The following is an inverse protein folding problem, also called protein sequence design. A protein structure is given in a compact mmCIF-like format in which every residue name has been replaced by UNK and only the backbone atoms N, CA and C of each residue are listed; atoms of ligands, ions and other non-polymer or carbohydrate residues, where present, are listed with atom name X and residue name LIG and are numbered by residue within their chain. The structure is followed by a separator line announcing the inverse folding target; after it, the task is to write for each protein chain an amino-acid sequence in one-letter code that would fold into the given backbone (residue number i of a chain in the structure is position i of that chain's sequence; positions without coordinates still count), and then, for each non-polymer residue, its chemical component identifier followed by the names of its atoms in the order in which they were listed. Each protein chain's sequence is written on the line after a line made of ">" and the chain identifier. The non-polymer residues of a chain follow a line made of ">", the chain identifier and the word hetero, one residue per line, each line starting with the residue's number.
data_IF_851853049651
#
_entry.id   IF_851853049651
#
_cell.length_a   1.000
_cell.length_b   1.000
_cell.length_c   1.000
_cell.angle_alpha   90.00
_cell.angle_beta   90.00
_cell.angle_gamma   90.00
#
_symmetry.space_group_name_H-M   'P 1'
#
loop_
_entity.id
_entity.type
_entity.pdbx_description
1 polymer ?
#
# COMPACT_ATOMS: atom_id res chain seq x y z
N UNK A 1 38.03 -21.55 -63.45
CA UNK A 1 38.78 -22.50 -62.41
C UNK A 1 40.35 -22.92 -62.91
N UNK A 2 41.39 -21.95 -62.36
CA UNK A 2 43.06 -22.23 -62.66
C UNK A 2 42.90 -23.92 -62.57
N UNK A 3 43.13 -24.68 -63.02
CA UNK A 3 43.56 -26.18 -63.02
C UNK A 3 44.99 -25.89 -62.20
N UNK A 4 44.99 -25.95 -60.43
CA UNK A 4 46.59 -25.79 -60.30
C UNK A 4 47.06 -27.56 -59.98
N UNK A 5 48.32 -27.42 -60.22
CA UNK A 5 48.78 -28.90 -60.48
C UNK A 5 49.12 -29.46 -58.82
N UNK A 6 48.24 -30.67 -58.73
CA UNK A 6 48.46 -31.17 -57.33
C UNK A 6 50.32 -31.06 -56.74
N UNK A 7 50.60 -31.45 -55.87
CA UNK A 7 51.71 -32.32 -55.20
C UNK A 7 52.23 -33.31 -55.88
N UNK A 8 50.82 -34.09 -55.89
CA UNK A 8 51.33 -35.37 -56.26
C UNK A 8 51.08 -35.56 -57.63
N UNK A 9 50.70 -34.66 -58.40
CA UNK A 9 50.81 -34.68 -60.10
C UNK A 9 52.14 -33.58 -60.60
N UNK A 10 52.99 -32.89 -59.42
CA UNK A 10 54.39 -32.69 -59.54
C UNK A 10 55.36 -34.29 -59.25
N UNK A 11 54.83 -34.64 -58.86
CA UNK A 11 56.01 -35.73 -57.99
C UNK A 11 55.44 -36.99 -58.95
N UNK A 12 54.44 -37.36 -59.49
CA UNK A 12 54.35 -38.22 -61.04
C UNK A 12 54.52 -38.07 -62.54
N UNK A 13 55.16 -36.40 -62.58
CA UNK A 13 55.30 -35.59 -63.78
C UNK A 13 56.28 -36.28 -64.92
N UNK A 14 55.90 -37.03 -65.57
CA UNK A 14 57.40 -37.52 -66.73
C UNK A 14 57.21 -36.64 -68.00
N UNK A 15 58.81 -36.64 -68.55
CA UNK A 15 59.15 -35.77 -69.14
C UNK A 15 59.53 -36.30 -70.84
N UNK A 16 59.69 -36.29 -71.54
CA UNK A 16 59.81 -36.92 -72.90
C UNK A 16 61.86 -36.39 -73.27
N UNK A 17 62.24 -37.83 -73.57
CA UNK A 17 63.64 -37.50 -73.76
C UNK A 17 63.85 -37.52 -75.09
N UNK A 18 65.05 -36.19 -75.21
CA UNK A 18 65.65 -35.43 -75.98
C UNK A 18 66.80 -35.34 -76.10
N UNK A 19 68.06 -35.52 -77.28
CA UNK A 19 69.54 -36.12 -77.27
C UNK A 19 70.22 -34.98 -76.55
N UNK A 20 69.89 -33.90 -76.18
CA UNK A 20 69.99 -32.85 -75.09
C UNK A 20 69.38 -32.25 -74.20
N UNK A 21 69.17 -32.20 -73.34
CA UNK A 21 68.28 -31.93 -72.33
C UNK A 21 68.94 -32.23 -70.49
N UNK A 22 68.08 -31.72 -69.84
CA UNK A 22 68.38 -31.74 -68.28
C UNK A 22 68.89 -33.19 -67.93
N UNK A 23 69.70 -33.32 -66.62
CA UNK A 23 69.67 -34.56 -65.85
C UNK A 23 68.37 -34.65 -65.48
N UNK A 24 68.17 -36.11 -65.37
CA UNK A 24 66.80 -36.38 -64.98
C UNK A 24 66.52 -36.60 -63.89
N UNK A 25 68.01 -37.35 -62.63
CA UNK A 25 68.40 -37.06 -61.21
C UNK A 25 67.91 -36.00 -61.23
N UNK A 26 68.76 -34.51 -61.52
CA UNK A 26 68.49 -33.37 -61.12
C UNK A 26 67.04 -32.66 -61.36
N UNK A 27 66.56 -33.18 -62.32
CA UNK A 27 65.29 -32.49 -62.63
C UNK A 27 64.05 -33.75 -61.49
N UNK A 28 64.80 -34.82 -61.48
CA UNK A 28 63.37 -35.39 -60.44
C UNK A 28 63.67 -35.11 -58.84
N UNK A 29 64.81 -34.61 -58.16
CA UNK A 29 65.52 -34.14 -56.59
C UNK A 29 64.29 -32.74 -56.71
N UNK A 30 64.44 -32.20 -57.69
CA UNK A 30 63.78 -30.60 -57.92
C UNK A 30 62.08 -30.66 -58.06
N UNK A 31 61.98 -31.33 -58.58
CA UNK A 31 60.45 -31.64 -58.51
C UNK A 31 60.30 -32.30 -57.25
N UNK A 32 60.42 -32.79 -56.82
CA UNK A 32 60.14 -33.36 -55.27
C UNK A 32 59.96 -32.23 -53.92
N UNK A 33 61.42 -31.42 -54.10
CA UNK A 33 62.05 -30.54 -52.91
C UNK A 33 60.37 -29.31 -53.83
N UNK A 34 59.90 -28.96 -54.83
CA UNK A 34 58.98 -28.14 -55.07
C UNK A 34 57.56 -29.08 -54.82
N UNK A 35 57.17 -30.06 -54.80
CA UNK A 35 56.12 -30.98 -54.60
C UNK A 35 56.02 -30.76 -52.77
N UNK A 36 57.14 -30.97 -52.64
CA UNK A 36 57.44 -30.67 -50.57
C UNK A 36 56.93 -28.91 -49.98
N UNK A 37 57.74 -28.28 -50.81
CA UNK A 37 57.07 -26.48 -50.72
C UNK A 37 55.76 -26.80 -50.77
N UNK A 38 55.13 -27.30 -51.91
CA UNK A 38 54.07 -26.90 -52.31
C UNK A 38 52.97 -27.44 -51.37
N UNK A 39 53.00 -28.62 -51.00
CA UNK A 39 52.18 -29.31 -50.24
C UNK A 39 52.47 -28.39 -48.21
N UNK A 40 53.51 -28.23 -48.44
CA UNK A 40 53.45 -26.58 -47.21
C UNK A 40 52.73 -25.85 -47.22
N UNK A 41 52.82 -25.07 -48.42
CA UNK A 41 51.94 -23.99 -48.54
C UNK A 41 50.72 -24.16 -49.14
N UNK A 42 50.35 -25.56 -49.47
CA UNK A 42 48.61 -25.97 -49.24
C UNK A 42 48.37 -26.13 -47.53
N UNK A 43 49.41 -26.33 -47.26
CA UNK A 43 48.51 -26.74 -45.67
C UNK A 43 48.74 -25.33 -44.43
N UNK A 44 49.44 -24.57 -44.95
CA UNK A 44 49.29 -23.06 -44.45
C UNK A 44 48.46 -22.21 -45.14
N UNK A 45 48.07 -22.43 -45.87
CA UNK A 45 46.79 -21.83 -46.79
C UNK A 45 45.61 -22.27 -46.35
N UNK A 46 45.54 -23.85 -46.01
CA UNK A 46 44.22 -24.45 -45.02
C UNK A 46 44.06 -24.12 -43.47
N UNK A 47 45.27 -23.85 -43.03
CA UNK A 47 45.48 -23.45 -41.72
C UNK A 47 44.29 -22.01 -41.92
N UNK A 48 44.87 -20.95 -42.63
CA UNK A 48 44.81 -19.66 -42.31
C UNK A 48 43.39 -19.42 -43.00
N UNK A 49 43.08 -20.51 -43.76
CA UNK A 49 41.44 -20.14 -44.13
C UNK A 49 40.32 -20.71 -43.10
N UNK A 50 41.20 -21.47 -42.12
CA UNK A 50 40.75 -22.38 -41.19
C UNK A 50 40.57 -21.02 -39.82
N UNK A 51 41.41 -20.21 -39.96
CA UNK A 51 41.69 -19.14 -38.88
C UNK A 51 40.51 -18.40 -39.14
N UNK A 52 40.72 -17.68 -40.44
CA UNK A 52 39.85 -16.69 -40.80
C UNK A 52 38.41 -16.81 -40.95
N UNK A 53 37.84 -18.32 -40.83
CA UNK A 53 36.61 -18.42 -40.81
C UNK A 53 36.25 -18.66 -39.20
N UNK A 54 37.34 -19.10 -38.18
CA UNK A 54 36.71 -19.04 -37.01
C UNK A 54 36.86 -17.84 -36.45
N UNK A 55 37.80 -16.50 -37.00
CA UNK A 55 37.76 -15.02 -36.57
C UNK A 55 36.14 -14.71 -37.29
N UNK A 56 35.87 -15.13 -38.56
CA UNK A 56 34.71 -14.75 -38.95
C UNK A 56 33.18 -14.89 -38.30
N UNK A 57 33.21 -16.25 -37.97
CA UNK A 57 32.22 -17.10 -37.10
C UNK A 57 32.01 -16.14 -35.83
N UNK A 58 33.74 -15.62 -35.27
CA UNK A 58 33.16 -15.21 -34.19
C UNK A 58 33.04 -13.48 -34.09
N UNK A 59 33.69 -12.97 -34.63
CA UNK A 59 33.04 -11.65 -35.24
C UNK A 59 31.50 -11.57 -35.12
N UNK A 60 30.85 -12.10 -36.23
CA UNK A 60 29.75 -12.67 -36.23
C UNK A 60 29.04 -12.65 -35.03
N UNK A 61 29.59 -13.81 -34.14
CA UNK A 61 28.78 -13.45 -33.04
C UNK A 61 28.88 -12.09 -32.11
N UNK A 62 29.95 -11.63 -31.97
CA UNK A 62 29.71 -10.24 -31.38
C UNK A 62 28.65 -9.53 -31.97
N UNK A 63 28.90 -9.51 -33.17
CA UNK A 63 27.76 -8.42 -33.70
C UNK A 63 26.17 -8.55 -33.29
N UNK A 64 26.05 -9.84 -32.93
CA UNK A 64 24.87 -10.22 -32.74
C UNK A 64 24.73 -10.09 -31.30
N UNK A 65 25.40 -10.85 -30.69
CA UNK A 65 25.62 -10.01 -29.27
C UNK A 65 25.56 -8.36 -28.72
N UNK A 66 26.08 -7.72 -29.67
CA UNK A 66 26.20 -6.38 -29.42
C UNK A 66 24.67 -5.88 -30.09
N UNK A 67 24.17 -6.24 -30.75
CA UNK A 67 22.65 -6.01 -31.23
C UNK A 67 21.59 -5.80 -30.38
N UNK A 68 21.95 -7.36 -29.54
CA UNK A 68 21.09 -7.75 -28.48
C UNK A 68 21.23 -6.70 -27.21
N UNK A 69 22.57 -6.65 -27.09
CA UNK A 69 22.67 -5.44 -25.94
C UNK A 69 21.89 -4.16 -26.51
N UNK A 70 21.85 -3.80 -27.23
CA UNK A 70 21.36 -2.16 -28.03
C UNK A 70 19.95 -2.86 -27.84
N UNK A 71 19.12 -3.39 -28.28
CA UNK A 71 18.06 -4.05 -28.30
C UNK A 71 17.66 -3.65 -26.68
N UNK A 72 18.20 -4.44 -26.13
CA UNK A 72 17.89 -4.60 -24.59
C UNK A 72 17.88 -3.26 -23.74
N UNK A 73 19.11 -2.26 -24.27
CA UNK A 73 19.26 -1.00 -23.77
C UNK A 73 18.33 0.04 -24.40
N UNK A 74 17.88 -0.10 -25.37
CA UNK A 74 16.83 1.01 -25.63
C UNK A 74 15.16 0.22 -25.12
N UNK A 75 15.39 -0.66 -25.01
CA UNK A 75 13.72 -1.72 -24.25
C UNK A 75 14.00 -1.08 -22.68
N UNK A 76 15.10 -1.09 -22.25
CA UNK A 76 15.39 -0.61 -20.45
C UNK A 76 15.45 0.86 -20.83
N UNK A 77 15.57 1.53 -21.51
CA UNK A 77 15.20 2.59 -21.60
C UNK A 77 13.56 3.37 -21.63
N UNK A 78 12.70 2.72 -22.65
CA UNK A 78 11.63 2.82 -22.78
C UNK A 78 10.77 2.02 -21.23
N UNK A 79 11.17 0.82 -20.75
CA UNK A 79 10.71 0.76 -19.78
C UNK A 79 10.67 1.79 -18.62
N UNK A 80 11.76 2.37 -18.48
CA UNK A 80 12.11 3.79 -17.39
C UNK A 80 11.15 4.77 -17.58
N UNK A 81 10.78 5.04 -19.24
CA UNK A 81 9.99 6.12 -19.27
C UNK A 81 8.56 5.68 -19.11
N UNK A 82 8.28 4.75 -19.62
CA UNK A 82 7.01 4.13 -19.26
C UNK A 82 6.15 3.76 -17.38
N UNK A 83 7.67 3.35 -16.89
CA UNK A 83 7.66 3.11 -15.16
C UNK A 83 7.15 4.69 -14.73
N UNK A 84 7.94 5.79 -15.42
CA UNK A 84 7.91 7.08 -14.46
C UNK A 84 6.11 7.20 -14.98
N UNK A 85 6.04 7.69 -16.30
CA UNK A 85 5.33 8.06 -16.66
C UNK A 85 3.73 7.29 -15.54
N UNK A 86 3.69 5.99 -15.65
CA UNK A 86 2.70 5.44 -14.86
C UNK A 86 2.59 5.65 -13.25
N UNK A 87 3.87 5.73 -12.61
CA UNK A 87 3.83 6.30 -11.22
C UNK A 87 3.58 7.68 -11.52
N UNK A 88 4.02 8.80 -12.07
CA UNK A 88 3.40 9.95 -12.08
C UNK A 88 1.76 10.17 -12.47
N UNK A 89 0.91 9.29 -13.36
CA UNK A 89 -0.11 9.67 -13.40
C UNK A 89 -0.53 8.75 -12.00
N UNK A 90 -0.28 7.65 -11.57
CA UNK A 90 -1.05 7.00 -10.29
C UNK A 90 -0.97 7.93 -9.24
N UNK A 91 0.37 8.89 -9.19
CA UNK A 91 0.58 9.90 -7.99
C UNK A 91 -0.83 11.03 -8.16
N UNK A 92 -0.74 11.77 -9.09
CA UNK A 92 -2.16 12.31 -10.15
C UNK A 92 -3.55 12.08 -9.02
N UNK A 93 -3.61 10.37 -9.52
CA UNK A 93 -4.98 9.64 -9.23
C UNK A 93 -4.87 10.20 -7.46
N UNK A 94 -3.80 9.37 -7.11
CA UNK A 94 -3.88 9.33 -5.40
C UNK A 94 -3.68 10.42 -4.79
N UNK A 95 -3.52 11.24 -5.38
CA UNK A 95 -4.00 13.30 -4.67
C UNK A 95 -5.31 13.80 -5.05
N UNK A 96 -5.78 13.02 -6.23
CA UNK A 96 -7.03 13.99 -6.62
C UNK A 96 -8.64 12.92 -5.92
N UNK A 97 -7.79 11.93 -5.76
CA UNK A 97 -8.81 11.00 -4.82
C UNK A 97 -8.75 11.08 -3.27
N UNK A 98 -7.26 11.36 -2.82
CA UNK A 98 -7.32 12.22 -1.43
C UNK A 98 -8.11 13.22 -1.33
N UNK A 99 -7.35 14.35 -2.27
CA UNK A 99 -8.74 15.28 -2.26
C UNK A 99 -10.07 15.52 -2.45
N UNK A 100 -10.45 14.67 -2.79
CA UNK A 100 -11.97 14.72 -3.44
C UNK A 100 -12.60 13.80 -1.68
N UNK A 101 -11.78 12.92 -1.41
CA UNK A 101 -12.05 12.49 -0.46
C UNK A 101 -12.14 13.51 1.30
N UNK A 102 -10.94 13.94 0.69
CA UNK A 102 -11.33 15.48 2.04
C UNK A 102 -12.27 16.25 2.28
N UNK A 103 -12.39 16.85 0.64
CA UNK A 103 -13.77 17.72 0.37
C UNK A 103 -14.87 16.71 0.79
N UNK A 104 -15.22 15.75 0.81
CA UNK A 104 -16.62 14.99 0.82
C UNK A 104 -16.50 15.10 2.46
N UNK A 105 -15.33 14.40 3.48
CA UNK A 105 -15.70 14.88 4.56
C UNK A 105 -15.50 15.89 4.78
N UNK A 106 -15.32 16.65 4.86
CA UNK A 106 -15.41 18.24 5.55
C UNK A 106 -16.83 18.67 5.04
N UNK A 107 -17.15 17.91 3.67
CA UNK A 107 -18.70 18.99 3.49
C UNK A 107 -19.34 18.02 4.62
N UNK A 108 -19.84 16.82 4.87
CA UNK A 108 -20.42 15.91 5.53
C UNK A 108 -19.89 16.64 6.92
N UNK A 109 -18.99 16.79 7.64
CA UNK A 109 -18.89 17.37 8.66
C UNK A 109 -19.58 18.83 9.03
N UNK A 110 -19.14 19.38 7.83
CA UNK A 110 -20.23 20.73 7.81
C UNK A 110 -21.88 20.79 8.21
N UNK A 111 -22.31 19.59 6.97
CA UNK A 111 -23.65 19.12 7.50
C UNK A 111 -24.02 18.60 9.02
N UNK A 112 -23.23 17.80 8.81
CA UNK A 112 -23.72 17.28 10.60
C UNK A 112 -23.39 18.87 11.39
N UNK A 113 -22.36 19.72 11.04
CA UNK A 113 -22.50 20.71 12.15
C UNK A 113 -24.04 21.64 12.29
N UNK A 114 -24.25 21.72 10.97
CA UNK A 114 -25.54 22.67 10.88
C UNK A 114 -26.25 21.75 11.46
N UNK A 115 -27.04 20.61 11.42
CA UNK A 115 -27.91 20.44 12.26
C UNK A 115 -27.91 20.00 13.38
N UNK A 116 -26.45 20.32 14.04
CA UNK A 116 -26.80 20.12 15.43
C UNK A 116 -26.65 21.40 16.19
N UNK A 117 -26.18 22.67 14.97
CA UNK A 117 -26.64 23.83 15.51
C UNK A 117 -28.48 24.28 15.85
N UNK A 118 -28.89 23.82 14.59
CA UNK A 118 -30.15 23.95 14.66
C UNK A 118 -31.37 23.22 15.95
N UNK A 119 -30.45 21.52 16.18
CA UNK A 119 -31.34 21.19 17.49
C UNK A 119 -30.41 21.49 18.35
N UNK A 120 -29.49 22.42 18.54
CA UNK A 120 -29.10 23.07 19.80
C UNK A 120 -29.94 24.31 20.18
N UNK A 121 -30.42 25.33 19.12
CA UNK A 121 -31.13 26.18 19.32
C UNK A 121 -32.47 25.32 19.84
N UNK A 122 -33.01 24.50 19.15
CA UNK A 122 -34.19 23.83 19.06
C UNK A 122 -34.76 23.40 20.96
N UNK A 123 -33.45 22.53 21.46
CA UNK A 123 -33.27 22.15 22.58
C UNK A 123 -33.66 23.41 24.03
N UNK A 124 -32.54 24.61 23.35
CA UNK A 124 -32.64 25.75 24.04
C UNK A 124 -34.32 26.28 24.35
N UNK A 125 -34.60 26.20 22.94
CA UNK A 125 -36.33 27.14 23.12
C UNK A 125 -37.67 26.49 23.56
N UNK A 126 -37.11 24.95 23.51
CA UNK A 126 -37.18 23.64 24.41
C UNK A 126 -37.52 24.23 25.29
N UNK A 127 -36.13 24.23 26.24
CA UNK A 127 -35.99 24.79 27.90
C UNK A 127 -36.46 25.91 27.90
N UNK A 128 -36.69 26.95 27.14
CA UNK A 128 -37.09 28.30 27.59
C UNK A 128 -38.79 27.96 27.52
N UNK A 129 -39.43 27.38 26.58
CA UNK A 129 -41.02 27.31 26.40
C UNK A 129 -41.33 26.46 28.10
N UNK A 130 -40.63 25.28 28.20
CA UNK A 130 -40.99 24.86 29.83
C UNK A 130 -40.49 25.70 30.78
N UNK A 131 -39.58 26.29 31.24
CA UNK A 131 -39.65 27.41 32.21
C UNK A 131 -40.41 28.11 32.53
N UNK A 132 -40.90 28.59 31.33
CA UNK A 132 -42.52 29.50 31.30
C UNK A 132 -43.64 29.16 31.63
N UNK A 133 -44.08 27.87 31.09
CA UNK A 133 -45.07 27.00 31.55
C UNK A 133 -45.11 26.46 32.80
N UNK A 134 -43.92 26.04 33.08
CA UNK A 134 -43.69 25.44 34.46
C UNK A 134 -44.05 27.12 35.74
N UNK A 135 -43.11 28.22 35.60
CA UNK A 135 -43.43 29.35 36.38
C UNK A 135 -44.70 29.73 35.92
N UNK A 136 -45.62 30.07 34.70
CA UNK A 136 -47.25 30.17 34.62
C UNK A 136 -48.30 28.78 35.46
N UNK A 137 -47.68 27.82 35.38
CA UNK A 137 -48.24 26.67 36.48
C UNK A 137 -48.11 26.68 38.36
N UNK A 138 -46.85 27.23 38.47
CA UNK A 138 -46.46 27.55 40.00
C UNK A 138 -47.88 28.67 40.09
N UNK A 139 -47.25 30.04 39.29
CA UNK A 139 -48.10 31.00 39.76
C UNK A 139 -49.58 30.37 39.99
N UNK A 140 -50.05 30.33 38.65
CA UNK A 140 -51.17 29.80 38.96
C UNK A 140 -51.45 28.61 40.14
N UNK A 141 -50.99 28.38 40.61
CA UNK A 141 -51.18 27.49 41.76
C UNK A 141 -51.41 28.45 43.29
N UNK A 142 -50.11 29.01 43.19
CA UNK A 142 -49.93 30.11 43.96
C UNK A 142 -51.40 31.24 44.24
N UNK A 143 -51.83 31.75 43.05
CA UNK A 143 -52.88 32.42 43.17
C UNK A 143 -54.30 31.91 43.65
N UNK A 144 -54.50 30.45 43.39
CA UNK A 144 -55.20 29.90 43.57
C UNK A 144 -55.16 29.69 45.43
N UNK A 145 -53.99 29.13 45.71
CA UNK A 145 -53.73 29.17 47.28
C UNK A 145 -54.14 30.60 48.31
N UNK A 146 -53.43 31.60 47.18
CA UNK A 146 -54.19 32.93 48.03
C UNK A 146 -55.32 33.32 48.39
N UNK A 147 -56.45 33.48 46.91
CA UNK A 147 -57.63 33.43 46.84
C UNK A 147 -58.32 32.46 47.49
N UNK A 148 -57.88 31.09 48.57
CA UNK A 148 -58.53 30.27 49.36
C UNK A 148 -58.35 30.83 50.74
N UNK A 149 -57.23 31.76 51.09
CA UNK A 149 -56.73 32.57 52.35
C UNK A 149 -57.57 33.56 52.57
N UNK A 150 -58.09 34.31 51.07
CA UNK A 150 -58.88 35.47 51.78
C UNK A 150 -60.25 35.46 51.91
N UNK A 151 -60.77 34.14 51.27
CA UNK A 151 -62.05 33.75 52.02
C UNK A 151 -62.06 33.07 52.86
N UNK A 152 -61.00 32.56 53.73
CA UNK A 152 -61.03 32.16 55.23
C UNK A 152 -60.95 33.50 55.76
N UNK A 153 -60.69 34.52 55.52
CA UNK A 153 -60.48 35.92 56.06
C UNK A 153 -61.72 36.52 55.85
N UNK A 154 -62.38 36.42 55.26
CA UNK A 154 -63.64 37.06 55.16
C UNK A 154 -65.12 36.10 55.69
N UNK A 155 -64.40 34.22 55.93
CA UNK A 155 -65.47 33.82 56.56
C UNK A 155 -65.30 34.33 58.18
N UNK A 156 -63.97 34.30 58.46
CA UNK A 156 -62.89 34.98 59.77
C UNK A 156 -63.88 36.29 60.58
N UNK A 157 -64.14 36.95 59.22
CA UNK A 157 -65.19 38.22 59.79
C UNK A 157 -66.50 38.10 60.20
N UNK A 158 -66.94 37.07 60.12
CA UNK A 158 -68.37 36.78 59.80
C UNK A 158 -69.09 36.28 61.38
N UNK A 159 -67.58 35.31 62.01
CA UNK A 159 -67.75 34.75 63.37
C UNK A 159 -66.71 35.80 64.57
N UNK A 160 -67.28 36.06 64.92
CA UNK A 160 -66.63 37.17 66.24
C UNK A 160 -68.20 37.35 67.11
N UNK A 161 -69.04 37.23 67.76
CA UNK A 161 -69.62 37.49 69.12
C UNK A 161 -69.68 36.15 69.63
N UNK A 162 -69.77 35.60 70.75
CA UNK A 162 -69.29 35.88 71.97
C UNK A 162 -68.61 34.45 73.07
N UNK A 163 -67.76 34.83 73.00
CA UNK A 163 -67.05 34.66 74.57
C UNK A 163 -67.38 33.41 75.56
N UNK A 164 -66.73 32.16 75.91
CA UNK A 164 -66.28 32.06 77.83
C UNK A 164 -65.58 30.87 77.89
N UNK A 165 -64.14 31.27 78.45
CA UNK A 165 -63.52 30.39 79.39
C UNK A 165 -64.01 30.55 80.82
N UNK A 166 -63.40 29.70 81.44
CA UNK A 166 -62.14 28.88 81.62
C UNK A 166 -62.52 27.41 82.15
N UNK A 167 -61.52 26.19 82.36
CA UNK A 167 -61.10 26.03 83.70
C UNK A 167 -60.40 24.20 83.04
N UNK A 168 -59.38 23.90 83.44
CA UNK A 168 -58.43 22.74 83.62
C UNK A 168 -58.31 21.65 84.27
N UNK A 169 -58.21 20.42 84.05
CA UNK A 169 -56.73 20.14 84.59
C UNK A 169 -56.63 19.11 83.88
N UNK A 170 -54.80 18.69 84.15
CA UNK A 170 -54.06 17.84 82.99
C UNK A 170 -54.21 16.42 83.88
N UNK A 171 -53.48 15.35 83.28
CA UNK A 171 -52.39 14.74 82.06
C UNK A 171 -52.42 13.73 81.61
N UNK A 172 -51.55 13.25 80.98
CA UNK A 172 -50.29 12.53 81.00
C UNK A 172 -50.11 12.90 79.20
N UNK A 173 -48.30 12.94 79.46
CA UNK A 173 -47.02 12.91 79.03
C UNK A 173 -47.07 11.13 78.25
N UNK A 174 -46.47 11.33 77.04
CA UNK A 174 -45.40 10.97 76.35
C UNK A 174 -44.91 10.93 74.89
N UNK A 175 -44.46 11.50 74.04
CA UNK A 175 -43.67 10.77 73.49
C UNK A 175 -42.30 11.25 73.11
N UNK A 176 -40.99 10.81 73.08
CA UNK A 176 -39.60 11.46 72.82
C UNK A 176 -39.45 12.31 71.89
N UNK A 177 -38.67 12.86 71.45
CA UNK A 177 -37.60 13.59 70.73
C UNK A 177 -36.60 12.38 70.25
N UNK A 178 -36.53 11.92 69.19
CA UNK A 178 -35.05 11.11 68.99
C UNK A 178 -34.63 12.12 67.76
N UNK A 179 -33.07 12.66 68.27
CA UNK A 179 -32.21 13.59 67.17
C UNK A 179 -31.80 13.15 66.06
N UNK A 180 -31.83 14.54 65.18
CA UNK A 180 -31.14 14.70 63.86
C UNK A 180 -29.87 14.31 63.91
N UNK A 181 -28.99 13.20 63.51
CA UNK A 181 -27.80 12.91 63.36
C UNK A 181 -27.08 13.20 61.85
N UNK A 182 -26.35 13.99 61.66
CA UNK A 182 -25.52 14.25 60.27
C UNK A 182 -24.89 13.03 59.87
N UNK A 183 -25.02 12.68 58.92
CA UNK A 183 -24.06 12.10 58.52
C UNK A 183 -23.90 12.50 56.56
N UNK A 184 -22.32 12.69 56.29
CA UNK A 184 -22.22 13.00 55.26
C UNK A 184 -21.64 11.81 54.86
N UNK A 185 -21.89 11.27 53.16
CA UNK A 185 -21.03 10.33 52.47
C UNK A 185 -21.05 10.62 51.30
N UNK A 186 -19.61 10.57 50.51
CA UNK A 186 -19.16 10.94 49.43
C UNK A 186 -19.55 9.47 48.43
N UNK A 187 -19.00 10.34 47.16
CA UNK A 187 -20.12 9.56 46.22
C UNK A 187 -19.25 7.94 45.90
N UNK A 188 -20.09 6.98 45.92
CA UNK A 188 -19.76 5.66 45.45
C UNK A 188 -19.53 5.36 44.04
N UNK A 189 -18.47 5.03 43.54
CA UNK A 189 -18.35 4.70 41.61
C UNK A 189 -19.30 3.34 41.49
N UNK A 190 -20.13 3.11 40.73
CA UNK A 190 -20.58 2.14 40.18
C UNK A 190 -20.02 2.22 38.61
N UNK A 191 -19.29 1.26 38.69
CA UNK A 191 -18.06 0.86 37.52
C UNK A 191 -19.89 0.11 36.79
N UNK A 192 -19.92 0.81 35.07
CA UNK A 192 -20.89 -0.09 34.11
C UNK A 192 -20.12 -0.57 33.14
N UNK A 193 -19.98 -2.16 33.67
CA UNK A 193 -19.72 -2.71 32.30
C UNK A 193 -20.57 -2.89 31.38
N UNK A 194 -20.60 -2.56 29.78
CA UNK A 194 -21.29 -2.71 28.37
C UNK A 194 -21.39 -4.29 28.43
N UNK A 195 -22.92 -4.81 28.31
CA UNK A 195 -23.32 -6.04 28.05
C UNK A 195 -23.42 -6.28 26.76
N UNK A 196 -22.64 -7.60 25.70
CA UNK A 196 -22.70 -7.65 24.81
C UNK A 196 -23.96 -8.11 23.95
N UNK A 197 -24.21 -7.00 23.27
CA UNK A 197 -25.40 -7.10 22.28
C UNK A 197 -24.96 -8.26 21.24
N UNK A 198 -25.80 -9.61 21.11
CA UNK A 198 -25.62 -10.70 20.31
C UNK A 198 -26.81 -10.26 19.20
N UNK A 199 -26.58 -9.62 18.04
CA UNK A 199 -27.46 -9.66 17.14
C UNK A 199 -26.33 -9.52 16.01
N UNK A 200 -26.49 -10.85 15.02
CA UNK A 200 -26.41 -11.35 14.05
C UNK A 200 -27.07 -10.32 12.53
N UNK A 201 -26.09 -9.45 11.81
CA UNK A 201 -26.35 -9.31 10.28
C UNK A 201 -26.22 -10.39 9.65
N UNK A 202 -27.50 -11.07 9.44
CA UNK A 202 -27.44 -11.63 8.14
C UNK A 202 -27.22 -10.86 6.99
N UNK A 203 -26.42 -10.93 5.84
CA UNK A 203 -26.42 -10.92 4.61
C UNK A 203 -24.90 -10.71 3.89
N UNK A 204 -24.16 -11.98 3.78
CA UNK A 204 -22.85 -12.23 2.90
C UNK A 204 -23.24 -12.50 1.56
N UNK A 205 -22.69 -11.37 0.84
CA UNK A 205 -22.77 -11.70 -0.54
C UNK A 205 -21.51 -11.94 -0.80
N UNK A 206 -21.28 -13.19 -2.25
CA UNK A 206 -19.80 -13.65 -1.48
C UNK A 206 -18.97 -12.81 -2.46
N UNK A 207 -17.53 -12.14 -1.96
CA UNK A 207 -16.37 -12.04 -2.47
C UNK A 207 -15.82 -13.27 -3.08
N UNK A 208 -15.42 -13.10 -4.23
CA UNK A 208 -14.20 -13.69 -5.24
C UNK A 208 -13.26 -13.79 -4.27
N UNK A 209 -12.91 -15.16 -3.76
CA UNK A 209 -11.16 -15.27 -3.79
C UNK A 209 -10.28 -15.59 -5.15
N UNK A 210 -9.79 -13.90 -5.12
CA UNK A 210 -8.48 -14.42 -5.59
C UNK A 210 -7.34 -13.57 -5.15
N UNK A 211 -6.60 -15.26 -5.36
CA UNK A 211 -5.30 -15.44 -4.36
C UNK A 211 -3.97 -13.85 -5.19
N UNK A 212 -4.10 -13.30 -3.81
CA UNK A 212 -3.09 -12.79 -4.86
C UNK A 212 -1.59 -12.85 -3.76
N UNK A 213 -0.37 -13.69 -4.51
CA UNK A 213 0.61 -14.36 -4.47
C UNK A 213 1.09 -12.89 -4.27
N UNK A 214 1.55 -12.70 -3.01
CA UNK A 214 2.58 -11.73 -2.45
C UNK A 214 4.32 -12.41 -3.08
N UNK A 215 4.74 -11.75 -4.41
CA UNK A 215 6.13 -11.80 -4.88
C UNK A 215 7.14 -12.07 -3.54
N UNK A 216 7.52 -13.08 -3.08
CA UNK A 216 9.05 -13.39 -2.95
C UNK A 216 10.36 -12.89 -3.52
N UNK A 217 10.67 -11.77 -2.03
CA UNK A 217 11.88 -11.74 -2.73
C UNK A 217 12.93 -12.43 -2.66
N UNK A 218 13.47 -12.52 -4.44
CA UNK A 218 14.61 -13.08 -4.51
C UNK A 218 15.79 -12.52 -3.69
N UNK A 219 16.49 -14.08 -2.81
CA UNK A 219 18.02 -13.40 -2.52
C UNK A 219 18.48 -13.76 -3.24
N UNK A 220 19.11 -12.63 -3.92
CA UNK A 220 20.48 -12.51 -4.73
C UNK A 220 21.81 -12.91 -4.02
N UNK A 221 22.28 -13.87 -3.73
CA UNK A 221 23.45 -14.02 -3.65
C UNK A 221 24.62 -13.74 -4.75
N UNK A 222 24.73 -13.00 -5.29
CA UNK A 222 25.82 -12.94 -6.57
C UNK A 222 26.94 -12.92 -5.91
N UNK A 223 27.89 -14.31 -5.98
CA UNK A 223 28.86 -15.26 -5.37
C UNK A 223 29.72 -14.09 -6.78
N UNK A 224 30.27 -13.05 -6.41
CA UNK A 224 31.54 -12.28 -7.47
C UNK A 224 33.28 -13.35 -7.05
N UNK A 225 32.89 -14.30 -7.63
CA UNK A 225 34.41 -14.87 -7.58
C UNK A 225 35.41 -14.62 -9.17
N UNK A 226 36.17 -13.70 -8.42
CA UNK A 226 37.11 -13.50 -9.17
C UNK A 226 37.82 -14.40 -8.33
N UNK A 227 38.45 -14.79 -9.62
CA UNK A 227 40.13 -16.04 -9.42
C UNK A 227 41.26 -15.33 -10.14
N UNK A 228 42.11 -15.78 -9.92
CA UNK A 228 42.91 -16.42 -8.94
C UNK A 228 43.80 -15.64 -8.49
N UNK A 229 44.67 -15.60 -6.89
CA UNK A 229 46.00 -15.01 -6.24
C UNK A 229 46.62 -16.27 -6.21
N UNK A 230 47.79 -16.09 -7.48
CA UNK A 230 48.97 -16.93 -7.31
C UNK A 230 49.55 -16.24 -5.77
N UNK A 231 49.76 -17.11 -4.89
CA UNK A 231 51.21 -16.92 -3.95
C UNK A 231 51.31 -18.38 -3.13
N UNK A 232 52.41 -18.43 -3.18
CA UNK A 232 53.39 -19.50 -2.17
C UNK A 232 52.99 -21.15 -2.05
N UNK A 233 53.73 -21.49 -2.55
CA UNK A 233 55.17 -22.43 -1.91
C UNK A 233 55.30 -24.03 -2.92
#
# INVERSE_FOLDING_TARGET
>A
MKDFISSSEIRGKDFNKTLSGYSKQEVDLFLQAIADQFEQLNDIIKRQEKEIKDKNDLIAGIEDQKDLIKRTLLLAEKLKDDTLKSADKEAKNIIKDAELSAKERVKKAKDYLSILEHDYVNLKDKKKSFLLNFKSQIKTMLDMIEAEFEKDKEDAKTKTQTLATPDIPEPITTFRESPIEKQESTPSEQKYEPEKDKRKPDNELPMDEQEEKTPKKPKSRINFSLGPNEEDH
#
